data_IF_169965114602
#
_entry.id   IF_169965114602
#
_cell.length_a   1.000
_cell.length_b   1.000
_cell.length_c   1.000
_cell.angle_alpha   90.00
_cell.angle_beta   90.00
_cell.angle_gamma   90.00
#
_symmetry.space_group_name_H-M   'P 1'
#
loop_
_entity.id
_entity.type
_entity.pdbx_description
1 polymer ?
#
# COMPACT_ATOMS: atom_id res chain seq x y z
N UNK A 1 5.84 -18.81 28.17
CA UNK A 1 6.79 -18.66 27.42
C UNK A 1 6.93 -17.08 27.30
N UNK A 2 7.62 -16.15 27.25
CA UNK A 2 7.66 -14.94 26.64
C UNK A 2 8.59 -15.14 25.24
N UNK A 3 7.95 -14.27 24.35
CA UNK A 3 8.97 -14.24 23.14
C UNK A 3 8.68 -12.72 22.37
N UNK A 4 9.94 -12.23 22.06
CA UNK A 4 10.33 -10.64 21.72
C UNK A 4 9.09 -10.86 20.30
N UNK A 5 8.53 -9.29 20.42
CA UNK A 5 7.51 -9.37 19.36
C UNK A 5 8.26 -8.82 18.31
N UNK A 6 8.46 -9.32 16.64
CA UNK A 6 9.04 -8.57 15.73
C UNK A 6 8.47 -7.60 15.03
N UNK A 7 7.27 -7.26 15.33
CA UNK A 7 6.84 -6.09 14.70
C UNK A 7 7.55 -4.63 15.26
N UNK A 8 8.13 -4.27 14.19
CA UNK A 8 8.34 -2.84 13.96
C UNK A 8 8.10 -1.79 14.88
N UNK A 9 8.42 -0.64 15.61
CA UNK A 9 7.74 0.60 15.48
C UNK A 9 7.82 0.74 14.27
N UNK A 10 6.89 1.05 13.69
CA UNK A 10 6.63 1.98 12.51
C UNK A 10 6.97 3.80 12.59
N UNK A 11 7.49 4.33 11.69
CA UNK A 11 7.90 5.78 11.53
C UNK A 11 6.04 6.16 10.67
N UNK A 12 5.49 6.01 11.96
CA UNK A 12 4.29 6.78 11.05
C UNK A 12 4.61 8.27 10.95
N UNK A 13 3.79 9.30 10.03
CA UNK A 13 3.46 10.40 9.85
C UNK A 13 2.57 10.76 10.17
N UNK A 14 2.71 11.71 10.77
CA UNK A 14 0.82 12.38 11.46
C UNK A 14 -0.08 12.20 10.03
N UNK A 15 -0.94 11.75 10.74
CA UNK A 15 -2.50 11.47 9.67
C UNK A 15 -2.56 12.49 9.51
N UNK A 16 -2.89 13.07 8.17
CA UNK A 16 -3.64 13.27 7.65
C UNK A 16 -4.95 12.93 6.78
N UNK A 17 -6.41 13.64 6.84
CA UNK A 17 -7.53 13.06 6.41
C UNK A 17 -7.19 13.67 5.13
N UNK A 18 -8.18 12.74 3.82
CA UNK A 18 -8.26 13.22 2.58
C UNK A 18 -9.35 14.20 2.55
N UNK A 19 -8.66 15.13 2.13
CA UNK A 19 -9.03 16.86 2.12
C UNK A 19 -9.90 17.40 0.69
N UNK A 20 -9.50 16.78 -0.11
CA UNK A 20 -9.67 17.52 -1.90
C UNK A 20 -11.65 16.64 -1.77
N UNK A 21 -11.99 17.41 -2.61
CA UNK A 21 -13.87 16.78 -2.84
C UNK A 21 -13.71 16.46 -3.97
N UNK A 22 -14.19 14.81 -4.03
CA UNK A 22 -14.49 14.24 -4.71
C UNK A 22 -15.01 14.56 -5.85
N UNK A 23 -14.74 14.19 -6.95
CA UNK A 23 -16.17 14.36 -8.19
C UNK A 23 -17.22 14.63 -7.89
N UNK A 24 -18.61 15.52 -8.79
CA UNK A 24 -19.76 14.79 -8.71
C UNK A 24 -20.18 13.77 -9.98
N UNK A 25 -19.00 14.24 -11.14
CA UNK A 25 -19.06 13.77 -12.51
C UNK A 25 -18.00 13.71 -12.76
N UNK A 26 -17.24 12.75 -14.03
CA UNK A 26 -16.66 12.80 -14.82
C UNK A 26 -16.42 13.66 -15.96
N UNK A 27 -17.84 13.81 -16.14
CA UNK A 27 -18.17 14.52 -17.45
C UNK A 27 -17.98 15.95 -17.64
N UNK A 28 -16.99 16.41 -18.29
CA UNK A 28 -16.22 17.56 -18.58
C UNK A 28 -15.48 18.05 -17.76
N UNK A 29 -14.93 17.12 -16.98
CA UNK A 29 -13.50 17.23 -16.42
C UNK A 29 -12.16 16.76 -16.96
N UNK A 30 -11.18 17.50 -16.46
CA UNK A 30 -9.82 16.68 -17.01
C UNK A 30 -9.31 15.61 -16.10
N UNK A 31 -9.15 14.44 -16.58
CA UNK A 31 -8.35 13.17 -15.60
C UNK A 31 -6.94 13.06 -16.20
N UNK A 32 -6.26 12.84 -15.37
CA UNK A 32 -4.85 12.04 -15.60
C UNK A 32 -4.89 11.10 -15.03
N UNK A 33 -4.85 9.73 -16.30
CA UNK A 33 -4.14 8.75 -15.96
C UNK A 33 -2.19 8.88 -16.31
N UNK A 34 -1.74 8.39 -14.92
CA UNK A 34 -0.81 8.67 -14.27
C UNK A 34 -0.06 6.91 -14.62
N UNK A 35 0.81 7.25 -15.71
CA UNK A 35 1.65 5.73 -15.99
C UNK A 35 2.96 5.61 -15.13
N UNK A 36 3.82 4.98 -14.99
CA UNK A 36 4.90 4.92 -14.77
C UNK A 36 5.77 4.15 -15.17
N UNK A 37 5.40 2.80 -15.62
CA UNK A 37 5.66 1.61 -15.94
C UNK A 37 5.13 1.39 -17.17
N UNK A 38 6.16 0.79 -17.88
CA UNK A 38 5.41 0.22 -19.85
C UNK A 38 4.73 -0.59 -19.66
N UNK A 39 4.81 -1.60 -19.00
CA UNK A 39 4.07 -3.39 -18.55
C UNK A 39 3.35 -2.71 -18.28
N UNK A 40 2.17 -1.79 -17.55
CA UNK A 40 0.87 -1.33 -17.84
C UNK A 40 0.13 -0.76 -18.77
N UNK A 41 0.83 -0.49 -19.79
CA UNK A 41 0.42 0.58 -21.10
C UNK A 41 -0.87 -0.39 -21.73
N UNK A 42 -0.72 -1.41 -22.14
CA UNK A 42 -1.92 -2.21 -22.60
C UNK A 42 -3.55 -1.74 -21.94
N UNK A 43 -2.99 -2.04 -20.75
CA UNK A 43 -4.53 -2.10 -19.78
C UNK A 43 -4.62 -0.37 -19.53
N UNK A 44 -3.84 0.51 -19.30
CA UNK A 44 -4.12 1.85 -19.11
C UNK A 44 -4.51 2.41 -20.16
N UNK A 45 -4.20 2.34 -21.49
CA UNK A 45 -4.89 2.55 -22.90
C UNK A 45 -5.84 1.99 -23.60
N UNK A 46 -6.49 0.83 -22.83
CA UNK A 46 -8.04 0.33 -23.03
C UNK A 46 -8.46 0.96 -21.57
N UNK A 47 -8.51 1.78 -20.87
CA UNK A 47 -8.66 2.28 -19.52
C UNK A 47 -9.17 3.61 -19.80
N UNK A 48 -8.26 4.19 -20.81
CA UNK A 48 -8.24 5.71 -21.33
C UNK A 48 -9.20 5.68 -22.47
N UNK A 49 -9.65 4.37 -23.45
CA UNK A 49 -10.49 4.52 -24.34
C UNK A 49 -11.75 4.01 -23.84
N UNK A 50 -12.23 3.46 -23.02
CA UNK A 50 -13.54 2.93 -21.96
C UNK A 50 -13.70 4.21 -21.58
N UNK A 51 -12.79 5.11 -20.65
CA UNK A 51 -13.37 6.42 -20.35
C UNK A 51 -13.54 7.10 -21.19
N UNK A 52 -13.56 7.26 -21.71
CA UNK A 52 -13.14 8.79 -23.20
C UNK A 52 -14.64 8.02 -24.03
N UNK A 53 -15.09 7.16 -24.12
CA UNK A 53 -16.22 6.30 -24.69
C UNK A 53 -17.59 6.67 -23.74
N UNK A 54 -17.55 6.57 -22.58
CA UNK A 54 -17.80 7.06 -21.21
C UNK A 54 -18.60 8.08 -20.69
N UNK A 55 -17.37 9.01 -20.71
CA UNK A 55 -17.47 10.34 -20.49
C UNK A 55 -16.77 11.35 -21.98
N UNK A 56 -17.80 11.72 -23.09
CA UNK A 56 -16.98 11.79 -23.89
C UNK A 56 -16.90 13.63 -24.14
N UNK A 57 -17.56 13.98 -22.88
CA UNK A 57 -17.18 15.50 -22.97
C UNK A 57 -15.92 16.10 -21.75
N UNK A 58 -15.05 14.61 -21.87
CA UNK A 58 -14.22 14.51 -20.99
C UNK A 58 -12.69 15.30 -21.47
N UNK A 59 -12.14 15.38 -20.67
CA UNK A 59 -10.59 14.78 -21.37
C UNK A 59 -9.57 14.12 -20.22
N UNK A 60 -9.28 12.70 -20.91
CA UNK A 60 -8.89 11.55 -20.68
C UNK A 60 -7.02 11.93 -20.84
N UNK A 61 -6.27 12.38 -20.40
CA UNK A 61 -4.86 12.07 -20.63
C UNK A 61 -4.09 11.23 -20.01
N UNK A 62 -3.56 10.13 -20.42
CA UNK A 62 -2.21 8.95 -20.19
C UNK A 62 -0.96 9.71 -20.42
N UNK A 63 -0.58 10.03 -18.94
CA UNK A 63 0.86 10.63 -19.02
C UNK A 63 1.67 9.90 -18.38
N UNK A 64 3.01 10.13 -18.91
CA UNK A 64 4.22 9.33 -17.79
C UNK A 64 4.56 10.28 -16.72
N UNK A 65 4.36 9.45 -15.60
CA UNK A 65 4.70 10.02 -14.27
C UNK A 65 6.62 10.00 -13.96
N UNK A 66 6.79 10.12 -12.55
CA UNK A 66 7.90 9.78 -12.33
C UNK A 66 8.20 9.25 -10.80
N UNK A 67 8.35 8.19 -10.91
CA UNK A 67 8.73 6.90 -9.59
C UNK A 67 8.94 7.77 -8.37
N UNK A 68 10.33 8.52 -9.19
CA UNK A 68 11.54 8.22 -8.00
C UNK A 68 11.66 10.01 -7.32
N UNK A 69 10.79 10.55 -8.00
CA UNK A 69 10.61 12.32 -7.78
C UNK A 69 8.96 12.18 -8.11
N UNK A 70 8.20 11.65 -7.54
CA UNK A 70 6.48 12.03 -7.96
C UNK A 70 6.24 13.77 -7.58
N UNK A 71 7.09 13.88 -6.49
CA UNK A 71 6.70 15.68 -5.79
C UNK A 71 6.97 16.54 -7.37
N UNK A 72 8.27 16.37 -8.02
CA UNK A 72 8.12 17.10 -9.23
C UNK A 72 6.96 16.93 -10.16
N UNK A 73 6.07 16.41 -10.04
CA UNK A 73 4.84 15.74 -10.60
C UNK A 73 3.35 16.43 -10.43
N UNK A 74 3.58 17.24 -9.39
CA UNK A 74 2.64 18.09 -8.83
C UNK A 74 2.04 18.93 -9.05
N UNK A 75 2.62 20.04 -9.63
CA UNK A 75 2.61 20.84 -10.70
C UNK A 75 1.87 20.70 -12.20
N UNK A 76 2.09 19.75 -12.61
CA UNK A 76 1.49 18.94 -13.58
C UNK A 76 0.05 18.85 -13.95
N UNK A 77 -0.11 17.94 -12.40
CA UNK A 77 -1.43 17.12 -12.11
C UNK A 77 -2.06 18.47 -11.29
N UNK A 78 -2.15 19.68 -11.05
CA UNK A 78 -2.68 20.75 -10.81
C UNK A 78 -3.38 20.96 -11.70
N UNK A 79 -3.39 20.73 -13.20
CA UNK A 79 -4.23 21.00 -14.19
C UNK A 79 -5.18 20.23 -14.57
N UNK A 80 -5.54 18.86 -13.92
CA UNK A 80 -6.36 18.33 -13.84
C UNK A 80 -7.18 17.95 -12.64
N UNK A 81 -8.65 17.83 -12.96
CA UNK A 81 -9.54 17.69 -12.06
C UNK A 81 -9.51 16.64 -11.15
N UNK A 82 -8.79 15.07 -11.31
CA UNK A 82 -8.72 14.42 -10.80
C UNK A 82 -7.30 13.58 -11.54
N UNK A 83 -6.81 12.05 -10.50
CA UNK A 83 -5.84 11.54 -11.09
C UNK A 83 -6.42 10.02 -10.97
N UNK A 84 -5.75 9.02 -11.89
CA UNK A 84 -5.87 7.69 -12.10
C UNK A 84 -4.52 7.55 -11.80
N UNK A 85 -4.16 7.04 -10.81
CA UNK A 85 -2.67 6.41 -11.05
C UNK A 85 -2.34 5.07 -10.73
N UNK A 86 -1.57 4.04 -11.59
CA UNK A 86 -1.33 3.27 -11.71
C UNK A 86 -0.47 2.48 -12.85
N UNK A 87 -0.45 1.15 -13.03
CA UNK A 87 -0.55 0.56 -11.82
C UNK A 87 0.05 -0.05 -11.36
N UNK A 88 -0.12 -0.14 -9.91
CA UNK A 88 0.63 -0.77 -8.57
C UNK A 88 1.17 -2.18 -9.43
N UNK A 89 2.21 -2.99 -9.56
CA UNK A 89 1.85 -4.56 -10.09
C UNK A 89 3.38 -5.00 -9.13
N UNK A 90 4.16 -4.44 -8.20
CA UNK A 90 5.28 -5.07 -7.77
C UNK A 90 5.30 -4.03 -6.17
N UNK A 91 6.02 -4.47 -5.23
CA UNK A 91 6.07 -4.24 -3.84
C UNK A 91 7.53 -3.56 -3.61
N UNK A 92 8.48 -2.81 -4.86
CA UNK A 92 9.41 -2.06 -4.80
C UNK A 92 9.69 -0.85 -4.19
N UNK A 93 8.89 -0.02 -4.28
CA UNK A 93 8.33 1.53 -4.43
C UNK A 93 8.49 2.32 -2.66
N UNK A 94 9.34 2.74 -2.34
CA UNK A 94 9.40 4.17 -1.32
C UNK A 94 8.29 4.41 -0.66
N UNK A 95 7.26 5.23 -1.59
CA UNK A 95 6.05 5.75 -1.25
C UNK A 95 5.15 5.11 -2.58
N UNK A 96 4.04 5.48 -2.66
CA UNK A 96 3.25 5.44 -3.22
C UNK A 96 2.73 6.63 -3.52
N UNK A 97 2.98 6.97 -5.00
CA UNK A 97 3.09 8.56 -5.54
C UNK A 97 1.38 9.10 -5.23
N UNK A 98 0.57 8.02 -5.32
CA UNK A 98 -1.07 8.50 -5.13
C UNK A 98 -0.90 9.47 -3.81
N UNK A 99 -0.56 9.02 -2.75
CA UNK A 99 -0.23 9.55 -1.18
C UNK A 99 0.24 10.75 -1.35
N UNK A 100 0.80 11.34 -2.05
CA UNK A 100 1.48 12.70 -2.10
C UNK A 100 0.86 13.46 -2.97
N UNK A 101 0.09 13.15 -4.06
CA UNK A 101 -0.67 13.52 -5.12
C UNK A 101 -2.20 13.88 -4.02
N UNK A 102 -2.75 13.30 -3.53
CA UNK A 102 -3.66 13.36 -2.62
C UNK A 102 -3.28 14.39 -1.43
N UNK A 103 -2.27 14.29 -0.68
CA UNK A 103 -1.37 14.84 0.00
C UNK A 103 -1.31 16.37 -0.49
N UNK A 104 -1.18 16.51 -1.80
CA UNK A 104 -1.37 17.61 -2.16
C UNK A 104 -2.60 18.31 -2.80
N UNK A 105 -3.53 18.15 -2.36
CA UNK A 105 -5.15 18.08 -2.49
C UNK A 105 -5.55 18.49 -3.67
N UNK A 106 -5.19 16.99 -4.63
CA UNK A 106 -5.44 17.06 -6.24
C UNK A 106 -6.01 14.89 -5.86
N UNK A 107 -7.96 15.62 -6.25
CA UNK A 107 -8.30 13.87 -5.53
C UNK A 107 -7.92 12.76 -6.65
N UNK A 108 -7.83 11.39 -6.23
CA UNK A 108 -7.42 10.62 -7.14
C UNK A 108 -7.85 9.42 -6.75
N UNK A 109 -7.27 8.07 -7.48
CA UNK A 109 -7.52 6.90 -7.10
C UNK A 109 -6.16 6.19 -7.04
N UNK A 110 -5.60 5.43 -6.39
CA UNK A 110 -4.90 4.36 -7.21
C UNK A 110 -4.98 2.74 -6.98
N UNK A 111 -4.47 2.49 -8.59
CA UNK A 111 -4.98 1.06 -8.56
C UNK A 111 -4.27 0.16 -8.43
N UNK A 112 -4.07 -0.91 -7.99
CA UNK A 112 -3.21 -1.98 -7.60
C UNK A 112 -3.66 -3.14 -8.06
N UNK A 113 -2.36 -4.03 -8.40
CA UNK A 113 -2.56 -5.68 -8.94
C UNK A 113 -3.32 -6.62 -7.74
N UNK A 114 -4.53 -6.80 -7.48
CA UNK A 114 -4.59 -8.34 -6.92
C UNK A 114 -4.54 -8.07 -5.37
N UNK A 115 -4.70 -9.18 -4.62
CA UNK A 115 -4.84 -8.89 -3.19
C UNK A 115 -3.68 -8.55 -2.92
N UNK A 116 -2.35 -9.19 -2.71
CA UNK A 116 -0.85 -9.39 -2.16
C UNK A 116 -0.66 -7.83 -2.41
N UNK A 117 -0.63 -6.75 -3.42
CA UNK A 117 -0.51 -5.70 -3.59
C UNK A 117 -1.43 -4.45 -2.63
N UNK A 118 -2.61 -4.82 -2.47
CA UNK A 118 -3.31 -4.04 -2.09
C UNK A 118 -3.39 -3.87 -0.18
N UNK A 119 -2.83 -4.93 0.39
CA UNK A 119 -2.72 -5.12 1.73
C UNK A 119 -1.13 -4.24 2.02
N UNK A 120 -0.25 -4.60 0.72
CA UNK A 120 0.90 -3.47 0.82
C UNK A 120 0.88 -1.88 0.60
N UNK A 121 0.13 -1.52 -0.43
CA UNK A 121 -0.42 -0.26 -0.23
C UNK A 121 -1.39 0.07 1.14
N UNK A 122 -1.84 -0.25 1.63
CA UNK A 122 -2.64 0.41 2.47
C UNK A 122 -1.47 0.74 3.34
N UNK A 123 -0.69 -0.48 4.13
CA UNK A 123 0.99 -0.49 4.89
C UNK A 123 1.40 0.51 4.60
N UNK A 124 1.82 0.97 3.22
CA UNK A 124 2.65 1.83 2.46
C UNK A 124 1.83 3.18 3.13
N UNK A 125 0.43 3.43 2.84
CA UNK A 125 -0.80 4.71 2.81
C UNK A 125 -0.75 5.21 4.19
N UNK A 126 -0.78 4.14 4.89
CA UNK A 126 -0.52 4.24 6.52
C UNK A 126 0.37 4.69 6.71
N UNK A 127 1.92 3.90 6.54
CA UNK A 127 2.70 4.69 6.99
C UNK A 127 2.98 6.41 7.06
N UNK A 128 2.79 6.52 5.52
CA UNK A 128 3.14 7.85 5.18
C UNK A 128 2.06 8.80 5.29
N UNK A 129 0.89 8.42 6.55
CA UNK A 129 0.22 9.40 7.00
C UNK A 129 -1.13 9.66 5.98
N UNK A 130 -1.18 8.86 5.06
CA UNK A 130 -2.88 8.60 4.48
C UNK A 130 -3.79 7.64 4.76
N UNK A 131 -3.68 7.06 5.44
CA UNK A 131 -4.40 5.80 5.43
C UNK A 131 -6.28 5.81 5.26
N UNK A 132 -6.70 6.72 4.79
CA UNK A 132 -7.77 6.94 3.80
C UNK A 132 -7.38 6.81 2.66
N UNK A 133 -6.41 6.69 2.17
CA UNK A 133 -6.21 6.86 0.06
C UNK A 133 -6.88 5.48 -0.47
N UNK A 134 -7.65 6.02 -1.47
CA UNK A 134 -8.88 5.68 -2.40
C UNK A 134 -7.75 4.31 -3.55
N UNK A 135 -8.28 3.04 -3.28
CA UNK A 135 -7.13 2.06 -3.72
C UNK A 135 -8.02 0.92 -4.44
N UNK A 136 -8.23 1.09 -5.68
CA UNK A 136 -9.09 -0.02 -6.83
C UNK A 136 -8.31 -1.30 -6.62
N UNK A 137 -8.75 -2.10 -6.21
CA UNK A 137 -8.19 -3.59 -6.56
C UNK A 137 -8.23 -3.94 -7.55
N UNK A 138 -7.41 -4.39 -8.34
CA UNK A 138 -7.99 -5.02 -9.94
C UNK A 138 -8.36 -6.73 -9.26
N UNK A 139 -9.21 -7.42 -10.09
CA UNK A 139 -10.02 -8.90 -9.95
C UNK A 139 -8.70 -9.88 -10.32
N UNK A 140 -7.95 -9.70 -10.42
CA UNK A 140 -6.38 -10.42 -10.77
C UNK A 140 -5.80 -10.81 -9.73
N UNK A 141 -4.89 -12.25 -8.91
CA UNK A 141 -4.13 -12.56 -8.43
C UNK A 141 -2.53 -12.07 -8.56
N UNK A 142 -2.53 -12.09 -10.21
CA UNK A 142 -0.68 -11.65 -10.28
C UNK A 142 -1.52 -10.68 -11.48
N UNK A 143 0.07 -9.80 -11.81
CA UNK A 143 0.06 -8.83 -13.06
C UNK A 143 0.19 -10.10 -14.30
N UNK A 144 -1.10 -10.13 -15.42
CA UNK A 144 -1.44 -10.38 -16.62
C UNK A 144 0.67 -10.03 -17.34
N UNK A 145 0.84 -11.08 -17.92
CA UNK A 145 2.20 -11.25 -18.31
C UNK A 145 1.29 -10.22 -20.07
N UNK A 146 2.50 -9.21 -21.25
CA UNK A 146 2.63 -8.55 -21.74
C UNK A 146 1.83 -9.02 -23.43
N UNK A 147 1.78 -10.55 -23.33
CA UNK A 147 1.10 -11.42 -24.11
C UNK A 147 -0.12 -11.85 -24.30
N UNK A 148 -0.73 -11.43 -22.54
CA UNK A 148 -2.13 -11.57 -22.14
C UNK A 148 -3.01 -11.09 -22.94
N UNK A 149 -2.78 -10.34 -23.58
CA UNK A 149 -3.58 -8.99 -24.31
C UNK A 149 -5.29 -8.93 -23.60
N UNK A 150 -5.68 -10.03 -24.17
CA UNK A 150 -7.29 -10.25 -23.62
C UNK A 150 -7.42 -10.06 -21.68
N UNK A 151 -6.55 -10.52 -21.66
CA UNK A 151 -6.85 -10.30 -20.11
C UNK A 151 -6.63 -9.13 -18.90
N UNK A 152 -5.80 -8.22 -19.61
CA UNK A 152 -5.39 -7.14 -19.59
C UNK A 152 -6.62 -6.19 -20.22
N UNK A 153 -7.04 -6.65 -21.60
CA UNK A 153 -8.53 -5.97 -21.72
C UNK A 153 -9.42 -5.79 -21.12
N UNK A 154 -10.04 -7.25 -20.31
CA UNK A 154 -11.00 -7.76 -19.70
C UNK A 154 -10.60 -7.06 -18.16
N UNK A 155 -9.62 -6.74 -18.05
CA UNK A 155 -9.36 -5.71 -16.10
C UNK A 155 -9.78 -4.75 -16.75
N UNK A 156 -9.59 -3.80 -17.35
CA UNK A 156 -10.17 -2.57 -18.00
C UNK A 156 -11.61 -2.78 -17.92
N UNK A 157 -12.00 -3.47 -18.67
CA UNK A 157 -14.00 -3.32 -18.96
C UNK A 157 -14.26 -3.51 -17.00
N UNK A 158 -13.71 -4.61 -16.26
CA UNK A 158 -14.15 -4.66 -14.94
C UNK A 158 -14.13 -3.91 -14.21
N UNK A 159 -12.86 -3.16 -14.26
CA UNK A 159 -12.40 -1.86 -12.84
C UNK A 159 -13.03 -0.53 -13.15
N UNK A 160 -13.23 -0.29 -14.55
CA UNK A 160 -13.82 0.83 -14.74
C UNK A 160 -14.73 1.57 -14.19
N UNK A 161 -15.78 0.73 -13.15
CA UNK A 161 -17.00 1.27 -13.20
C UNK A 161 -16.24 1.55 -10.91
N UNK A 162 -15.99 0.87 -10.89
CA UNK A 162 -15.12 1.05 -9.51
C UNK A 162 -14.45 2.11 -9.37
N UNK A 163 -13.05 2.22 -10.19
CA UNK A 163 -12.44 3.50 -10.68
C UNK A 163 -13.02 4.38 -10.66
N UNK A 164 -14.30 4.88 -11.54
CA UNK A 164 -14.94 6.08 -11.70
C UNK A 164 -16.07 6.59 -10.54
N UNK A 165 -16.44 4.62 -9.61
CA UNK A 165 -17.14 5.05 -8.22
C UNK A 165 -16.03 5.99 -7.35
N UNK A 166 -14.55 4.96 -7.15
CA UNK A 166 -13.87 5.90 -6.32
C UNK A 166 -13.33 7.21 -6.39
N UNK A 167 -13.61 7.41 -7.75
CA UNK A 167 -13.41 9.03 -7.80
C UNK A 167 -14.54 10.04 -7.78
N UNK A 168 -15.71 9.64 -7.51
CA UNK A 168 -16.99 10.08 -7.36
C UNK A 168 -17.54 10.28 -6.30
N UNK A 169 -17.52 9.10 -5.71
CA UNK A 169 -18.05 8.77 -4.57
C UNK A 169 -17.61 9.56 -3.22
N UNK A 170 -18.82 10.20 -2.22
CA UNK A 170 -18.17 11.32 -1.26
C UNK A 170 -17.29 10.65 -0.32
N UNK A 171 -16.38 11.60 0.29
CA UNK A 171 -15.67 11.14 0.81
C UNK A 171 -16.46 10.97 2.59
N UNK A 172 -15.98 9.43 3.14
CA UNK A 172 -16.37 9.09 4.47
C UNK A 172 -16.31 9.91 5.76
N UNK A 173 -16.27 9.52 6.94
CA UNK A 173 -15.85 10.53 7.54
C UNK A 173 -15.25 10.02 8.56
N UNK A 174 -14.50 8.55 7.94
CA UNK A 174 -13.32 7.75 8.42
C UNK A 174 -11.65 8.37 7.50
N UNK A 175 -11.92 8.42 6.01
CA UNK A 175 -11.46 9.12 5.16
C UNK A 175 -11.18 10.45 5.48
N UNK A 176 -11.82 10.96 5.62
CA UNK A 176 -11.75 12.77 6.50
C UNK A 176 -11.25 12.70 7.46
N UNK A 177 -11.10 12.04 8.58
CA UNK A 177 -10.92 12.26 9.63
C UNK A 177 -10.33 10.16 10.60
N UNK A 178 -9.53 9.77 9.42
CA UNK A 178 -8.87 8.75 10.42
C UNK A 178 -7.84 8.88 11.49
N UNK A 179 -8.49 7.75 12.34
CA UNK A 179 -7.97 7.65 13.58
C UNK A 179 -6.31 7.12 13.95
N UNK A 180 -5.80 8.02 14.47
CA UNK A 180 -4.38 7.26 14.58
C UNK A 180 -4.27 5.65 15.19
N UNK A 181 -3.18 5.01 14.31
CA UNK A 181 -3.63 3.81 15.28
C UNK A 181 -1.87 3.23 15.91
N UNK A 182 -2.19 2.66 16.81
CA UNK A 182 -1.25 2.17 17.76
C UNK A 182 -1.00 1.29 17.47
N UNK A 183 0.49 0.35 17.49
CA UNK A 183 0.98 -0.72 17.33
C UNK A 183 0.84 -1.37 18.58
N UNK A 184 0.68 -2.44 18.83
CA UNK A 184 1.18 -3.68 19.70
C UNK A 184 2.29 -4.11 19.32
N UNK A 185 3.67 -3.37 19.92
CA UNK A 185 5.14 -4.20 19.74
C UNK A 185 5.17 -4.65 21.17
N UNK A 186 4.51 -4.59 22.09
CA UNK A 186 5.08 -5.59 23.35
C UNK A 186 5.32 -7.21 22.78
N UNK A 187 5.81 -7.32 23.90
CA UNK A 187 6.15 -8.83 23.43
C UNK A 187 5.09 -9.58 24.38
N UNK A 188 5.40 -11.00 23.10
CA UNK A 188 4.25 -12.09 23.41
C UNK A 188 4.05 -12.84 24.09
N UNK A 189 3.48 -13.70 24.72
CA UNK A 189 3.37 -14.31 25.72
C UNK A 189 2.31 -15.76 25.08
N UNK A 190 2.76 -17.31 25.63
CA UNK A 190 1.78 -18.11 25.22
C UNK A 190 2.09 -18.97 26.43
N UNK A 191 0.96 -18.95 27.26
CA UNK A 191 1.10 -20.04 28.61
C UNK A 191 0.74 -21.21 28.41
N UNK A 192 0.90 -22.69 28.80
CA UNK A 192 1.02 -23.58 29.04
C UNK A 192 1.26 -24.13 30.11
N UNK A 193 0.78 -25.77 30.86
CA UNK A 193 1.39 -26.10 31.73
C UNK A 193 2.70 -26.33 31.64
N UNK A 194 3.49 -26.97 30.44
CA UNK A 194 4.75 -27.25 30.60
C UNK A 194 5.47 -26.35 29.25
N UNK A 195 6.63 -26.68 28.82
CA UNK A 195 7.55 -25.93 27.67
C UNK A 195 6.71 -26.13 26.60
N UNK A 196 6.54 -27.24 26.45
CA UNK A 196 6.24 -28.21 25.12
C UNK A 196 4.81 -27.90 24.51
N UNK A 197 3.45 -27.34 25.68
CA UNK A 197 2.55 -27.01 25.46
C UNK A 197 2.54 -25.15 24.68
N UNK A 198 3.49 -24.39 25.78
CA UNK A 198 3.70 -23.13 26.00
C UNK A 198 4.17 -22.55 24.02
N UNK A 199 4.88 -23.67 23.50
CA UNK A 199 6.15 -23.96 22.73
C UNK A 199 5.10 -24.34 21.33
N UNK A 200 3.69 -25.24 21.59
CA UNK A 200 2.70 -26.19 20.83
C UNK A 200 1.88 -24.70 20.46
N UNK A 201 1.83 -23.96 21.38
CA UNK A 201 0.91 -22.85 20.88
C UNK A 201 1.50 -21.36 20.23
N UNK A 202 2.96 -21.39 20.74
CA UNK A 202 3.76 -20.39 19.95
C UNK A 202 3.45 -21.04 18.39
N UNK A 203 3.67 -22.14 17.95
CA UNK A 203 3.98 -22.86 16.39
C UNK A 203 2.67 -22.83 15.87
N UNK A 204 1.91 -23.02 16.45
CA UNK A 204 0.02 -22.82 16.16
C UNK A 204 -0.07 -21.05 15.72
N UNK A 205 0.00 -20.41 16.78
CA UNK A 205 -0.18 -18.89 16.66
C UNK A 205 0.78 -18.48 15.24
N UNK A 206 1.74 -18.44 15.20
CA UNK A 206 2.59 -18.57 13.68
C UNK A 206 1.91 -19.16 12.49
N UNK A 207 1.34 -20.13 12.40
CA UNK A 207 1.17 -21.06 11.20
C UNK A 207 -0.70 -20.59 11.17
N UNK A 208 -1.11 -19.91 12.15
CA UNK A 208 -2.71 -19.55 12.36
C UNK A 208 -2.32 -18.04 11.40
N UNK A 209 -1.50 -17.62 11.40
CA UNK A 209 -1.13 -16.28 11.45
C UNK A 209 -0.68 -15.98 9.91
N UNK A 210 -0.26 -17.21 9.40
CA UNK A 210 0.69 -17.00 7.87
C UNK A 210 1.90 -16.70 8.22
N UNK A 211 2.45 -16.34 9.64
CA UNK A 211 3.55 -15.88 9.73
C UNK A 211 5.02 -17.07 9.44
N UNK A 212 4.52 -18.20 9.36
CA UNK A 212 5.19 -19.78 8.93
C UNK A 212 5.36 -20.03 7.67
N UNK A 213 6.58 -20.70 6.98
CA UNK A 213 6.18 -21.07 5.64
C UNK A 213 5.93 -22.80 6.04
N UNK A 214 5.40 -23.02 7.34
CA UNK A 214 5.27 -24.56 7.52
C UNK A 214 5.90 -25.36 8.04
N UNK A 215 7.57 -24.36 8.28
CA UNK A 215 8.85 -25.15 9.41
C UNK A 215 8.34 -24.87 10.53
N UNK A 216 9.19 -25.61 11.54
CA UNK A 216 9.67 -24.54 13.12
C UNK A 216 10.06 -23.40 12.44
N UNK A 217 9.18 -22.59 13.88
CA UNK A 217 9.97 -21.43 14.01
C UNK A 217 10.96 -21.59 14.84
N UNK A 218 11.95 -21.01 15.42
CA UNK A 218 12.79 -20.95 16.57
C UNK A 218 12.30 -19.65 17.40
N UNK A 219 11.90 -19.59 18.62
CA UNK A 219 11.40 -18.79 19.29
C UNK A 219 11.95 -17.88 20.15
N UNK A 220 12.02 -16.36 19.32
CA UNK A 220 12.96 -15.08 19.54
C UNK A 220 12.90 -14.66 21.30
N UNK A 221 12.65 -15.82 22.21
CA UNK A 221 13.15 -15.74 23.58
C UNK A 221 13.89 -14.50 23.71
N UNK A 222 13.74 -13.84 25.04
CA UNK A 222 14.55 -12.90 25.80
C UNK A 222 15.94 -13.43 25.79
N UNK A 223 16.36 -14.27 26.37
CA UNK A 223 17.34 -15.32 26.43
C UNK A 223 18.18 -15.64 25.07
N UNK A 224 16.85 -16.44 24.23
CA UNK A 224 17.83 -16.81 22.72
C UNK A 224 18.59 -15.16 22.15
N UNK A 225 17.49 -14.19 22.30
CA UNK A 225 17.92 -12.99 21.35
C UNK A 225 19.03 -12.56 22.28
N UNK A 226 19.25 -12.39 23.37
CA UNK A 226 20.56 -12.29 24.39
C UNK A 226 21.80 -12.87 24.12
N UNK A 227 21.67 -13.56 23.86
CA UNK A 227 22.76 -14.98 23.30
C UNK A 227 22.96 -14.68 21.88
N UNK A 228 22.33 -14.46 20.71
CA UNK A 228 22.40 -14.25 19.30
C UNK A 228 23.26 -12.35 19.62
N UNK A 229 22.60 -11.39 20.37
CA UNK A 229 23.36 -9.95 20.51
C UNK A 229 24.86 -10.01 21.20
N UNK A 230 25.31 -11.48 21.66
CA UNK A 230 26.42 -11.54 22.28
C UNK A 230 27.48 -11.41 20.84
N UNK A 231 27.36 -11.67 19.60
CA UNK A 231 27.81 -11.90 18.32
C UNK A 231 28.60 -10.87 18.07
N UNK A 232 27.69 -9.59 18.55
CA UNK A 232 28.37 -8.36 18.28
C UNK A 232 28.64 -7.24 18.94
N UNK A 233 29.22 -6.21 18.94
CA UNK A 233 30.08 -5.36 19.76
C UNK A 233 28.96 -4.29 19.60
N UNK A 234 28.43 -3.86 18.86
CA UNK A 234 27.77 -2.78 18.94
C UNK A 234 26.66 -3.08 19.86
N UNK A 235 25.33 -1.72 20.39
CA UNK A 235 24.70 -1.73 21.51
C UNK A 235 23.33 -2.45 21.20
N UNK A 236 22.68 -3.31 21.74
CA UNK A 236 21.54 -3.26 21.27
C UNK A 236 20.36 -2.35 20.45
N UNK A 237 20.59 -1.10 21.38
CA UNK A 237 19.81 -0.10 21.71
C UNK A 237 20.11 0.52 20.33
N UNK A 238 21.61 0.62 19.61
CA UNK A 238 21.54 1.39 18.34
C UNK A 238 20.34 1.26 17.37
N UNK A 239 20.03 2.60 17.27
CA UNK A 239 18.83 2.38 15.97
C UNK A 239 20.09 2.66 14.64
N UNK A 240 19.25 2.12 13.61
CA UNK A 240 20.28 2.09 12.31
C UNK A 240 20.05 3.02 11.92
N UNK A 241 20.78 3.99 11.07
CA UNK A 241 20.40 5.52 10.64
C UNK A 241 19.33 5.37 9.02
N UNK A 242 18.78 3.97 9.06
CA UNK A 242 17.65 4.21 8.03
C UNK A 242 16.31 3.13 8.47
N UNK A 243 15.22 3.84 8.42
CA UNK A 243 14.23 2.79 8.10
C UNK A 243 13.94 1.72 7.29
N UNK A 244 13.89 0.52 7.48
CA UNK A 244 13.58 -0.56 6.89
C UNK A 244 12.04 -0.80 5.62
N UNK A 245 12.38 -0.78 4.64
CA UNK A 245 10.65 -1.24 3.79
C UNK A 245 10.51 -2.46 3.70
N UNK A 246 9.18 -2.64 3.23
CA UNK A 246 8.53 -2.28 3.44
C UNK A 246 7.63 -1.31 4.52
N UNK A 247 7.19 -0.08 4.79
CA UNK A 247 6.87 0.56 6.24
C UNK A 247 7.40 1.18 6.96
N UNK A 248 8.78 1.29 6.78
CA UNK A 248 9.27 2.34 7.31
C UNK A 248 9.84 2.34 8.64
N UNK A 249 9.79 1.05 9.18
CA UNK A 249 10.26 0.31 10.85
C UNK A 249 11.66 0.87 11.19
N UNK A 250 11.52 1.37 12.43
CA UNK A 250 12.70 1.66 13.08
C UNK A 250 13.50 0.27 13.62
N UNK A 251 14.76 0.10 12.97
CA UNK A 251 15.49 -1.02 13.08
C UNK A 251 16.39 -0.67 13.86
N UNK A 252 16.69 -1.49 15.01
CA UNK A 252 17.95 -1.59 16.21
C UNK A 252 18.38 -2.48 15.65
N UNK A 253 20.02 -2.97 16.67
CA UNK A 253 20.92 -4.17 16.48
C UNK A 253 19.89 -5.41 17.07
#
# INVERSE_FOLDING_TARGET
>A
MEVLNPRNAMKIEEFQGLSAPRLITLDGKRIAIVSEKPDGSLYLNQLQKLLREKHPSSTIDLITGNIFAPESFIGRLEKYDAFIYGIRNTAAFNTEPAVIYEKAGIPGVHVCAGDNLYGQTRRTALAFGLPGLRIVKLPSERWPGENETELLVKLAEESIDEIEKALTDPLTEEEKNPKPIEFDTGNIYFEGEDYSEAFEKFQNYFLDNGFSDGLAVAPPTPEAVKKMLAGTSRDPAEVLPNTMTPGYGIVTI
#
